data_IF_451654390669
#
_entry.id   IF_451654390669
#
_cell.length_a   1.000
_cell.length_b   1.000
_cell.length_c   1.000
_cell.angle_alpha   90.00
_cell.angle_beta   90.00
_cell.angle_gamma   90.00
#
_symmetry.space_group_name_H-M   'P 1'
#
loop_
_entity.id
_entity.type
_entity.pdbx_description
1 polymer ?
#
# COMPACT_ATOMS: atom_id res chain seq x y z
N UNK A 1 -14.46 19.75 1.48
CA UNK A 1 -15.37 18.39 0.50
C UNK A 1 -15.38 18.03 2.63
N UNK A 2 -16.72 17.42 2.64
CA UNK A 2 -16.82 17.23 4.23
C UNK A 2 -16.40 15.95 4.37
N UNK A 3 -15.39 15.23 5.40
CA UNK A 3 -15.12 13.55 5.60
C UNK A 3 -16.18 13.14 6.39
N UNK A 4 -17.40 12.87 5.83
CA UNK A 4 -18.60 12.20 5.77
C UNK A 4 -18.36 10.80 7.12
N UNK A 5 -17.10 10.07 6.81
CA UNK A 5 -16.54 8.55 7.75
C UNK A 5 -15.71 9.12 8.94
N UNK A 6 -15.30 10.22 9.51
CA UNK A 6 -14.82 10.95 10.53
C UNK A 6 -15.67 11.12 11.49
N UNK A 7 -15.47 10.57 12.74
CA UNK A 7 -16.21 10.49 13.83
C UNK A 7 -15.80 11.78 14.42
N UNK A 8 -16.79 12.69 15.12
CA UNK A 8 -16.58 13.95 15.65
C UNK A 8 -15.56 14.06 16.57
N UNK A 9 -15.34 13.28 17.64
CA UNK A 9 -14.85 13.21 19.17
C UNK A 9 -13.95 12.14 19.36
N UNK A 10 -13.33 11.62 18.15
CA UNK A 10 -12.86 10.68 18.93
C UNK A 10 -11.69 10.28 17.57
N UNK A 11 -10.54 9.61 18.29
CA UNK A 11 -9.12 9.42 17.50
C UNK A 11 -8.02 10.56 18.15
N UNK A 12 -6.76 10.00 18.32
CA UNK A 12 -5.39 10.92 18.97
C UNK A 12 -4.90 11.67 17.53
N UNK A 13 -5.78 12.24 16.82
CA UNK A 13 -5.64 13.34 16.28
C UNK A 13 -5.57 14.92 15.82
N UNK A 14 -4.47 15.89 15.47
CA UNK A 14 -4.75 17.10 15.82
C UNK A 14 -5.57 17.69 14.71
N UNK A 15 -6.72 18.39 14.85
CA UNK A 15 -7.59 18.60 14.12
C UNK A 15 -7.77 19.94 13.61
N UNK A 16 -6.49 20.91 14.23
CA UNK A 16 -6.04 22.31 13.83
C UNK A 16 -5.36 22.30 13.06
N UNK A 17 -4.90 21.10 12.60
CA UNK A 17 -3.60 20.69 11.64
C UNK A 17 -4.33 20.31 10.58
N UNK A 18 -4.06 20.83 9.08
CA UNK A 18 -4.94 20.06 8.23
C UNK A 18 -4.02 19.96 7.52
N UNK A 19 -3.64 18.46 7.03
CA UNK A 19 -2.76 18.51 6.04
C UNK A 19 -3.32 17.43 4.66
N UNK A 20 -2.75 18.10 3.51
CA UNK A 20 -2.89 18.02 2.11
C UNK A 20 -2.10 16.86 1.47
N UNK A 21 -2.94 15.61 0.80
CA UNK A 21 -2.41 15.03 0.29
C UNK A 21 -3.05 13.91 -1.30
N UNK A 22 -2.34 13.50 -2.26
CA UNK A 22 -2.79 12.97 -3.30
C UNK A 22 -2.68 11.54 -3.37
N UNK A 23 -4.11 10.89 -3.91
CA UNK A 23 -4.05 9.43 -3.85
C UNK A 23 -4.84 9.14 -5.46
N UNK A 24 -4.11 8.51 -6.21
CA UNK A 24 -4.30 8.23 -7.77
C UNK A 24 -4.87 9.40 -8.60
N UNK A 25 -3.39 10.59 -8.58
CA UNK A 25 -3.82 11.76 -9.02
C UNK A 25 -5.07 12.99 -8.39
N UNK A 26 -5.71 12.17 -7.06
CA UNK A 26 -7.03 12.94 -6.71
C UNK A 26 -6.47 13.58 -5.36
N UNK A 27 -6.62 14.81 -5.32
CA UNK A 27 -6.19 15.63 -3.72
C UNK A 27 -7.52 15.76 -2.88
N UNK A 28 -6.99 15.02 -1.67
CA UNK A 28 -7.79 14.54 -0.41
C UNK A 28 -7.00 15.59 0.88
N UNK A 29 -7.74 15.36 1.87
CA UNK A 29 -7.34 16.19 2.92
C UNK A 29 -7.35 15.30 4.58
N UNK A 30 -6.53 15.28 5.33
CA UNK A 30 -6.79 15.02 6.51
C UNK A 30 -6.38 15.53 7.64
N UNK A 31 -5.34 15.26 8.97
CA UNK A 31 -4.87 15.74 9.81
C UNK A 31 -3.68 15.18 10.66
N UNK A 32 -3.22 16.06 11.09
CA UNK A 32 -2.06 15.35 11.69
C UNK A 32 -2.24 14.26 12.92
N UNK A 33 -1.14 12.91 12.46
CA UNK A 33 -1.99 12.26 13.43
C UNK A 33 -2.85 11.10 12.81
N UNK A 34 -3.54 11.80 11.78
CA UNK A 34 -3.99 10.10 10.67
C UNK A 34 -2.67 9.62 10.07
N UNK A 35 -3.35 8.13 9.84
CA UNK A 35 -2.70 7.44 8.59
C UNK A 35 -2.96 7.60 7.71
N UNK A 36 -2.13 7.47 6.32
CA UNK A 36 -2.71 7.13 5.06
C UNK A 36 -4.66 6.41 4.55
N UNK A 37 -4.26 5.61 5.49
CA UNK A 37 -5.30 4.99 5.76
C UNK A 37 -6.54 5.42 6.11
N UNK A 38 -6.53 5.61 7.44
CA UNK A 38 -7.48 6.81 8.33
C UNK A 38 -8.12 7.56 7.41
N UNK A 39 -7.18 8.85 6.90
CA UNK A 39 -7.58 9.80 6.37
C UNK A 39 -8.16 9.26 5.00
N UNK A 40 -7.94 8.23 4.18
CA UNK A 40 -8.80 7.70 3.03
C UNK A 40 -9.94 6.98 3.37
N UNK A 41 -10.40 6.67 4.23
CA UNK A 41 -11.72 5.82 4.95
C UNK A 41 -12.31 7.40 5.19
N UNK A 42 -11.88 8.28 5.87
CA UNK A 42 -12.23 9.77 6.50
C UNK A 42 -12.94 10.72 5.06
N UNK A 43 -12.19 10.39 3.85
CA UNK A 43 -12.66 11.00 2.56
C UNK A 43 -13.51 9.71 1.93
N UNK A 44 -14.20 8.76 2.22
CA UNK A 44 -14.73 7.67 1.24
C UNK A 44 -14.39 7.21 0.48
N UNK A 45 -12.90 6.92 0.47
CA UNK A 45 -12.41 6.00 -0.32
C UNK A 45 -11.80 4.55 0.35
N UNK A 46 -12.51 3.85 0.10
CA UNK A 46 -12.63 2.64 0.72
C UNK A 46 -12.04 1.56 -0.33
N UNK A 47 -12.16 2.15 -1.44
CA UNK A 47 -11.09 1.01 -2.82
C UNK A 47 -9.81 1.32 -2.56
N UNK A 48 -9.02 0.27 -2.33
CA UNK A 48 -7.42 0.64 -2.30
C UNK A 48 -6.62 0.21 -3.70
N UNK A 49 -6.94 -1.28 -3.40
CA UNK A 49 -6.16 -1.89 -4.96
C UNK A 49 -7.03 -2.84 -4.89
N UNK A 50 -6.57 -3.95 -5.82
CA UNK A 50 -7.07 -4.97 -6.40
C UNK A 50 -5.82 -6.37 -6.31
N UNK A 51 -6.22 -7.47 -5.96
CA UNK A 51 -6.07 -9.16 -5.71
C UNK A 51 -5.21 -9.54 -7.06
N UNK A 52 -3.61 -9.75 -7.07
CA UNK A 52 -2.75 -9.78 -7.82
C UNK A 52 -3.30 -11.06 -8.82
N UNK A 53 -3.74 -11.82 -8.16
CA UNK A 53 -4.53 -12.95 -9.42
C UNK A 53 -5.74 -13.04 -9.97
N UNK A 54 -6.55 -12.30 -9.21
CA UNK A 54 -7.96 -11.90 -9.76
C UNK A 54 -8.37 -10.60 -10.13
N UNK A 55 -7.60 -9.89 -9.84
CA UNK A 55 -8.16 -8.09 -9.80
C UNK A 55 -9.47 -8.01 -8.85
N UNK A 56 -9.69 -8.99 -8.03
CA UNK A 56 -10.55 -8.82 -6.99
C UNK A 56 -10.57 -7.10 -6.06
N UNK A 57 -11.58 -6.57 -6.08
CA UNK A 57 -11.68 -5.56 -4.94
C UNK A 57 -10.78 -5.59 -3.68
N UNK A 58 -10.11 -4.92 -3.35
CA UNK A 58 -9.24 -4.56 -1.62
C UNK A 58 -9.85 -3.19 -1.13
N UNK A 59 -9.81 -3.44 -0.27
CA UNK A 59 -10.10 -2.16 0.71
C UNK A 59 -9.19 -2.14 2.20
N UNK A 60 -9.57 -2.13 3.16
CA UNK A 60 -8.83 -2.01 4.27
C UNK A 60 -9.48 -3.47 5.12
N UNK A 61 -8.46 -3.77 5.65
CA UNK A 61 -9.39 -5.21 6.61
C UNK A 61 -8.61 -5.28 8.05
N UNK A 62 -7.49 -4.40 8.22
CA UNK A 62 -6.99 -3.88 9.52
C UNK A 62 -6.37 -2.81 9.84
N UNK A 63 -6.04 -2.12 11.06
CA UNK A 63 -5.41 -1.55 10.87
C UNK A 63 -4.78 -0.84 11.38
N UNK A 64 -3.54 -1.90 11.43
CA UNK A 64 -2.20 -1.87 11.75
C UNK A 64 -1.00 -2.36 11.31
N UNK A 65 -0.58 -3.41 11.80
CA UNK A 65 0.81 -4.03 11.02
C UNK A 65 0.43 -5.12 10.16
N UNK A 66 -0.88 -5.33 10.54
CA UNK A 66 -1.19 -6.80 9.99
C UNK A 66 -2.04 -6.46 8.93
N UNK A 67 -2.46 -5.53 8.51
CA UNK A 67 -2.93 -5.16 7.35
C UNK A 67 -2.73 -5.89 6.09
N UNK A 68 -3.24 -6.75 5.33
CA UNK A 68 -2.94 -7.74 3.97
C UNK A 68 -3.25 -7.17 2.76
N UNK A 69 -3.78 -6.30 3.07
CA UNK A 69 -4.40 -5.66 1.50
C UNK A 69 -4.31 -4.40 0.82
N UNK A 70 -3.93 -3.34 2.09
CA UNK A 70 -4.16 -1.93 1.83
C UNK A 70 -2.60 -1.43 0.97
N UNK A 71 -1.96 -2.01 0.39
CA UNK A 71 -1.12 -1.75 0.07
C UNK A 71 -0.67 -0.52 -1.09
N UNK A 72 -0.36 0.39 -0.98
CA UNK A 72 0.34 1.53 -1.93
C UNK A 72 1.69 1.43 -2.79
N UNK A 73 1.91 2.13 -4.08
CA UNK A 73 2.88 2.88 -4.27
C UNK A 73 2.88 4.15 -3.73
N UNK A 74 4.26 4.75 -2.94
CA UNK A 74 4.25 5.96 -2.63
C UNK A 74 5.42 6.93 -3.46
N UNK A 75 5.35 7.89 -3.37
CA UNK A 75 5.67 8.99 -3.97
C UNK A 75 6.73 9.70 -3.73
N UNK A 76 7.90 10.14 -3.07
CA UNK A 76 8.54 11.05 -2.27
C UNK A 76 9.49 11.64 -3.24
N UNK A 77 8.88 12.82 -3.53
CA UNK A 77 10.39 13.67 -4.34
C UNK A 77 10.09 13.17 -5.84
N UNK A 78 11.34 12.41 -5.99
CA UNK A 78 12.25 11.82 -7.06
C UNK A 78 12.19 10.37 -6.89
N UNK A 79 11.79 9.38 -5.68
CA UNK A 79 11.28 8.20 -5.07
C UNK A 79 10.53 7.86 -5.04
N UNK A 80 10.35 6.32 -5.02
CA UNK A 80 9.09 5.77 -5.09
C UNK A 80 9.28 4.52 -4.02
N UNK A 81 8.60 4.22 -2.91
CA UNK A 81 8.20 3.22 -2.11
C UNK A 81 7.22 2.68 -2.32
N UNK A 82 7.69 0.89 -2.70
CA UNK A 82 6.83 -0.17 -3.70
C UNK A 82 6.21 -0.89 -2.35
N UNK A 83 5.33 -0.87 -2.24
CA UNK A 83 4.20 -1.85 -1.51
C UNK A 83 3.92 -1.61 -0.06
N UNK A 84 3.84 -0.26 -0.01
CA UNK A 84 3.66 0.11 1.77
C UNK A 84 2.42 -0.36 2.24
N UNK A 85 2.46 -0.15 2.90
CA UNK A 85 0.79 -0.49 4.10
C UNK A 85 0.46 1.17 4.31
N UNK A 86 -0.81 1.14 3.88
CA UNK A 86 -1.38 2.76 3.84
C UNK A 86 -1.89 2.56 5.38
N UNK A 87 -1.95 1.79 6.18
CA UNK A 87 -2.67 2.41 7.58
C UNK A 87 -0.93 2.38 8.60
N UNK A 88 0.16 2.08 7.92
CA UNK A 88 1.29 2.76 8.84
C UNK A 88 2.18 3.71 8.16
N UNK A 89 1.77 4.31 7.31
CA UNK A 89 1.92 5.26 6.76
C UNK A 89 1.52 6.39 7.48
N UNK A 90 2.34 6.96 7.88
CA UNK A 90 1.79 8.61 8.84
C UNK A 90 1.22 9.42 7.57
N UNK A 91 0.58 10.66 8.03
CA UNK A 91 -0.08 11.47 7.00
C UNK A 91 1.25 12.78 7.32
N UNK A 92 1.52 13.20 5.98
CA UNK A 92 2.11 14.29 5.72
C UNK A 92 1.80 15.34 4.48
N UNK A 93 2.36 16.11 4.69
CA UNK A 93 1.83 17.59 3.60
C UNK A 93 2.74 16.94 2.34
N UNK A 94 2.03 16.99 1.20
CA UNK A 94 2.21 16.77 -0.13
C UNK A 94 2.64 15.21 -0.25
N UNK A 95 2.05 14.25 0.62
CA UNK A 95 2.16 13.04 0.17
C UNK A 95 1.39 13.13 -0.86
N UNK A 96 2.08 11.57 -2.13
CA UNK A 96 1.49 10.98 -3.03
C UNK A 96 1.06 9.84 -3.24
N UNK A 97 0.07 9.66 -3.16
CA UNK A 97 -0.02 7.18 -3.32
C UNK A 97 -0.96 7.27 -4.40
N UNK A 98 -0.25 5.93 -5.08
CA UNK A 98 -1.11 5.43 -5.97
C UNK A 98 -1.83 3.60 -5.77
N UNK A 99 -2.98 3.34 -5.52
CA UNK A 99 -2.73 1.95 -6.07
C UNK A 99 -2.12 1.39 -6.98
N UNK A 100 -2.28 0.15 -6.14
CA UNK A 100 -1.12 -1.19 -6.82
C UNK A 100 -2.15 -2.27 -7.39
N UNK A 101 -1.77 -3.38 -8.27
CA UNK A 101 -2.95 -4.39 -9.00
C UNK A 101 -3.80 -3.67 -9.67
N UNK A 102 -3.22 -2.45 -10.35
CA UNK A 102 -4.79 -2.20 -10.93
C UNK A 102 -4.22 -1.49 -12.55
N UNK A 103 -4.68 -1.67 -13.57
CA UNK A 103 -4.75 -1.18 -15.04
C UNK A 103 -5.94 -0.57 -15.69
N UNK A 104 -6.39 0.30 -16.64
CA UNK A 104 -5.59 1.52 -15.62
C UNK A 104 -5.73 2.25 -14.78
N UNK A 105 -6.89 1.73 -13.79
CA UNK A 105 -7.27 2.48 -12.69
C UNK A 105 -7.81 1.28 -11.67
N UNK A 106 -8.34 1.70 -10.21
CA UNK A 106 -8.49 0.78 -9.45
C UNK A 106 -10.14 1.01 -9.75
N UNK A 107 -10.70 1.53 -10.14
CA UNK A 107 -12.18 1.57 -10.45
C UNK A 107 -12.22 0.95 -11.54
N UNK A 108 -11.50 1.24 -12.71
CA UNK A 108 -12.31 0.62 -14.13
C UNK A 108 -10.26 -0.24 -14.03
N UNK A 109 -10.40 -1.77 -14.02
CA UNK A 109 -9.31 -2.70 -14.02
C UNK A 109 -9.56 -3.63 -15.37
N UNK A 110 -9.19 -3.29 -16.19
CA UNK A 110 -8.82 -4.51 -17.28
C UNK A 110 -8.40 -6.24 -16.90
N UNK A 111 -7.69 -6.45 -15.31
CA UNK A 111 -7.12 -7.20 -15.16
C UNK A 111 -8.37 -8.01 -14.36
N UNK A 112 -9.43 -7.67 -13.85
CA UNK A 112 -10.61 -8.19 -13.11
C UNK A 112 -11.41 -9.28 -14.39
N UNK A 113 -11.18 -9.39 -15.35
CA UNK A 113 -11.52 -10.63 -16.52
C UNK A 113 -11.02 -11.50 -16.16
N UNK A 114 -9.84 -11.48 -15.46
CA UNK A 114 -9.33 -12.79 -14.64
C UNK A 114 -9.99 -13.76 -13.58
N UNK A 115 -11.15 -12.95 -13.36
CA UNK A 115 -12.16 -13.46 -12.08
C UNK A 115 -13.30 -13.91 -12.82
N UNK A 116 -13.53 -13.89 -14.50
CA UNK A 116 -14.20 -14.89 -15.26
C UNK A 116 -13.93 -15.53 -15.59
N UNK A 117 -12.63 -16.01 -15.65
CA UNK A 117 -11.66 -16.94 -16.13
C UNK A 117 -11.37 -17.59 -14.83
N UNK A 118 -11.64 -17.67 -14.05
CA UNK A 118 -10.88 -18.27 -12.63
C UNK A 118 -10.67 -19.75 -12.62
N UNK A 119 -12.15 -20.16 -13.23
CA UNK A 119 -12.24 -22.23 -13.62
C UNK A 119 -10.59 -22.41 -14.40
N UNK A 120 -10.12 -21.27 -14.94
CA UNK A 120 -8.94 -21.73 -15.75
C UNK A 120 -7.53 -21.59 -14.97
N UNK A 121 -7.76 -21.17 -13.97
CA UNK A 121 -6.66 -20.38 -12.91
C UNK A 121 -6.80 -21.22 -11.22
N UNK A 122 -6.97 -22.68 -11.43
CA UNK A 122 -6.75 -23.46 -10.20
C UNK A 122 -5.44 -22.80 -9.66
N UNK A 123 -5.26 -23.26 -7.95
CA UNK A 123 -4.17 -23.03 -7.20
C UNK A 123 -3.28 -23.98 -8.23
N UNK A 124 -1.85 -23.00 -7.88
CA UNK A 124 -0.52 -23.46 -8.77
C UNK A 124 -0.53 -23.81 -9.96
N UNK A 125 -1.77 -22.91 -10.46
CA UNK A 125 -1.91 -23.05 -12.14
C UNK A 125 -0.53 -22.28 -12.77
N UNK A 126 0.23 -21.54 -12.55
CA UNK A 126 1.47 -20.70 -12.90
C UNK A 126 2.68 -21.74 -12.76
N UNK A 127 2.64 -23.03 -11.93
CA UNK A 127 3.72 -24.30 -11.31
C UNK A 127 3.35 -25.10 -12.45
N UNK A 128 1.93 -24.80 -13.15
CA UNK A 128 1.74 -26.09 -14.25
C UNK A 128 1.97 -25.50 -15.22
N UNK A 129 1.74 -24.40 -15.83
CA UNK A 129 1.65 -23.98 -17.19
C UNK A 129 3.05 -23.41 -17.87
N UNK A 130 3.83 -22.52 -16.64
CA UNK A 130 5.07 -21.82 -17.23
C UNK A 130 6.00 -22.61 -17.14
N UNK A 131 6.03 -24.42 -17.24
CA UNK A 131 7.08 -24.64 -16.83
C UNK A 131 8.02 -25.10 -18.03
N UNK A 132 7.43 -25.09 -19.28
CA UNK A 132 8.36 -25.65 -20.07
C UNK A 132 8.32 -24.60 -21.22
N UNK A 133 9.28 -24.38 -22.02
CA UNK A 133 10.46 -24.77 -21.51
C UNK A 133 10.71 -24.17 -20.09
N UNK A 134 11.71 -24.86 -19.71
CA UNK A 134 12.19 -24.51 -18.17
C UNK A 134 13.21 -22.88 -18.42
N UNK A 135 13.55 -22.82 -19.29
CA UNK A 135 15.34 -21.55 -19.84
C UNK A 135 14.41 -20.48 -19.94
N UNK A 136 12.66 -20.65 -20.55
CA UNK A 136 11.99 -19.25 -20.88
C UNK A 136 11.34 -18.58 -19.17
N UNK A 137 11.91 -19.50 -18.32
CA UNK A 137 11.17 -19.16 -16.58
C UNK A 137 11.57 -17.35 -16.64
N UNK A 138 13.15 -17.40 -16.63
CA UNK A 138 13.68 -15.96 -16.36
C UNK A 138 13.41 -14.62 -17.35
N UNK A 139 13.62 -15.16 -18.49
CA UNK A 139 13.59 -14.19 -19.76
C UNK A 139 12.06 -13.93 -20.47
N UNK A 140 10.91 -14.84 -19.51
CA UNK A 140 9.90 -14.37 -20.66
C UNK A 140 8.98 -14.62 -19.95
N UNK A 141 8.59 -15.79 -18.86
CA UNK A 141 7.67 -15.95 -17.62
C UNK A 141 7.67 -15.01 -16.44
N UNK A 142 8.54 -14.97 -15.63
CA UNK A 142 8.69 -14.10 -14.66
C UNK A 142 8.57 -12.78 -14.85
N UNK A 143 9.18 -11.94 -16.08
CA UNK A 143 8.62 -10.42 -15.84
C UNK A 143 7.41 -10.24 -16.33
N UNK A 144 6.80 -11.00 -17.31
CA UNK A 144 5.58 -11.26 -17.36
C UNK A 144 4.15 -11.49 -16.52
N UNK A 145 4.64 -12.25 -15.67
CA UNK A 145 3.97 -12.52 -14.23
C UNK A 145 4.28 -11.33 -13.96
N UNK A 146 5.33 -11.23 -13.20
CA UNK A 146 5.49 -9.86 -12.06
C UNK A 146 4.77 -8.34 -13.02
N UNK A 147 4.62 -8.11 -13.93
CA UNK A 147 4.37 -7.17 -14.15
C UNK A 147 2.77 -7.28 -14.44
N UNK A 148 1.74 -8.44 -15.20
CA UNK A 148 0.85 -8.90 -14.52
C UNK A 148 0.56 -8.58 -13.37
N UNK A 149 0.99 -9.35 -12.52
CA UNK A 149 0.72 -8.76 -10.96
C UNK A 149 0.57 -7.43 -10.46
N UNK A 150 1.59 -6.65 -11.14
CA UNK A 150 1.15 -5.40 -11.55
C UNK A 150 1.43 -4.25 -9.62
N UNK A 151 2.56 -5.37 -8.96
CA UNK A 151 3.42 -4.86 -7.82
C UNK A 151 3.91 -3.12 -7.98
N UNK A 152 4.20 -2.82 -7.13
CA UNK A 152 4.59 -1.16 -6.41
C UNK A 152 6.72 -1.80 -7.14
N UNK A 153 6.81 -0.70 -8.06
CA UNK A 153 8.42 -0.49 -8.42
C UNK A 153 9.07 0.24 -7.47
N UNK A 154 10.03 -0.28 -6.95
CA UNK A 154 11.49 0.49 -6.80
C UNK A 154 12.10 1.61 -7.40
N UNK A 155 12.37 2.72 -7.16
CA UNK A 155 12.88 3.86 -7.36
C UNK A 155 14.58 3.00 -8.23
N UNK A 156 14.99 3.45 -9.04
CA UNK A 156 16.63 2.98 -9.75
C UNK A 156 17.46 4.84 -9.31
N UNK A 157 16.88 5.22 -8.76
CA UNK A 157 17.17 6.55 -8.46
C UNK A 157 18.14 6.54 -7.19
N UNK A 158 18.98 7.23 -6.72
CA UNK A 158 20.16 7.35 -6.30
C UNK A 158 19.62 7.74 -4.49
N UNK A 159 18.99 7.18 -3.98
CA UNK A 159 18.61 7.67 -1.81
C UNK A 159 19.68 8.60 -1.89
N UNK A 160 19.51 9.55 -1.66
CA UNK A 160 20.04 10.83 -0.62
C UNK A 160 19.56 11.00 0.76
N UNK A 161 18.95 9.89 0.69
CA UNK A 161 18.17 10.15 2.50
C UNK A 161 19.48 9.40 3.41
N UNK A 162 20.08 9.74 4.64
CA UNK A 162 20.85 8.78 5.67
C UNK A 162 19.61 8.60 6.82
N UNK A 163 19.83 7.28 7.01
CA UNK A 163 18.78 6.71 8.71
C UNK A 163 20.13 6.16 8.96
N UNK A 164 20.10 6.86 10.23
CA UNK A 164 20.74 6.59 11.78
C UNK A 164 20.17 5.02 12.20
N UNK A 165 21.21 4.35 12.32
CA UNK A 165 20.72 3.06 13.29
C UNK A 165 20.79 2.71 14.83
N UNK A 166 19.82 3.32 15.62
CA UNK A 166 19.48 3.75 17.14
C UNK A 166 19.63 1.86 17.44
N UNK A 167 20.32 1.85 18.87
CA UNK A 167 20.15 0.51 19.00
C UNK A 167 20.34 1.19 20.89
N UNK A 168 18.55 1.22 21.33
CA UNK A 168 17.74 1.63 22.65
C UNK A 168 18.19 0.47 23.69
N UNK A 169 19.17 -0.32 23.70
CA UNK A 169 19.50 -1.43 24.54
C UNK A 169 19.31 -1.14 26.26
N UNK A 170 19.64 0.10 26.26
CA UNK A 170 19.74 0.70 27.71
C UNK A 170 17.96 0.99 28.45
N UNK A 171 17.30 0.76 27.72
CA UNK A 171 15.60 1.29 28.15
C UNK A 171 15.41 -0.05 28.84
N UNK A 172 15.46 -0.99 28.05
CA UNK A 172 14.71 -2.33 28.85
C UNK A 172 15.88 -2.52 30.29
N UNK A 173 17.21 -2.22 30.21
CA UNK A 173 17.64 -2.40 31.96
C UNK A 173 17.57 -1.43 32.80
N UNK A 174 16.97 -0.06 32.34
CA UNK A 174 16.20 1.19 33.43
C UNK A 174 15.09 0.27 34.11
N UNK A 175 14.03 0.10 32.93
CA UNK A 175 12.77 -0.47 33.32
C UNK A 175 13.15 -1.70 34.20
N UNK A 176 14.16 -2.42 34.14
CA UNK A 176 14.06 -3.61 35.29
C UNK A 176 14.60 -3.24 36.42
N UNK A 177 15.48 -2.26 37.01
CA UNK A 177 16.35 -1.86 37.79
C UNK A 177 14.93 -1.51 38.48
N UNK A 178 13.71 -0.29 38.25
CA UNK A 178 13.25 -0.06 38.93
C UNK A 178 11.65 -0.35 39.64
N UNK A 179 11.56 -2.03 39.11
CA UNK A 179 10.85 -3.05 39.42
C UNK A 179 11.84 -4.07 40.96
N UNK A 180 12.78 -3.27 41.54
CA UNK A 180 13.40 -3.75 42.61
C UNK A 180 13.26 -2.67 44.11
#
# INVERSE_FOLDING_TARGET
MSQTYRLNNSGQINRDKKISFKFNGKKYFGYEGDTLASALIANGVHLIGRSFKYHRPRGFFGAGVDEPYAMVQLYRNNETEPNVRATEQELFEGLEAKSINCWPSVNFDIGAINNFLNKFFPAGFYYKTFMWPKSFWYKIYEPFIRKAAGFGVVSTKHDNERYEHKYDCLLYTSDAADEL
#
